data_IF_806115736156
#
_entry.id   IF_806115736156
#
_cell.length_a   1.000
_cell.length_b   1.000
_cell.length_c   1.000
_cell.angle_alpha   90.00
_cell.angle_beta   90.00
_cell.angle_gamma   90.00
#
_symmetry.space_group_name_H-M   'P 1'
#
loop_
_entity.id
_entity.type
_entity.pdbx_description
1 polymer ?
#
# COMPACT_ATOMS: atom_id res chain seq x y z
N UNK A 1 10.88 -5.54 3.11
CA UNK A 1 9.95 -4.90 1.79
C UNK A 1 8.52 -5.36 2.79
N UNK A 2 7.78 -4.28 3.06
CA UNK A 2 6.58 -4.70 3.54
C UNK A 2 5.44 -4.97 3.17
N UNK A 3 4.50 -5.94 3.33
CA UNK A 3 3.32 -6.42 2.86
C UNK A 3 1.96 -6.21 3.72
N UNK A 4 0.49 -5.69 3.46
CA UNK A 4 -0.46 -5.85 3.68
C UNK A 4 -0.91 -7.46 3.77
N UNK A 5 -2.06 -7.82 3.69
CA UNK A 5 -3.01 -8.80 3.78
C UNK A 5 -3.58 -8.97 2.23
N UNK A 6 -3.62 -8.09 1.73
CA UNK A 6 -4.19 -7.90 0.38
C UNK A 6 -3.51 -7.54 -0.82
N UNK A 7 -1.64 -7.91 -0.20
CA UNK A 7 -0.85 -7.09 -0.99
C UNK A 7 -0.03 -8.29 -2.12
N UNK A 8 -0.24 -8.18 -3.26
CA UNK A 8 0.20 -9.58 -4.27
C UNK A 8 1.42 -8.89 -5.05
N UNK A 9 2.53 -9.84 -5.34
CA UNK A 9 3.44 -9.65 -6.71
C UNK A 9 2.88 -10.62 -7.81
N UNK A 10 2.89 -9.83 -8.92
CA UNK A 10 2.42 -10.23 -10.18
C UNK A 10 3.31 -10.93 -11.18
N UNK A 11 4.44 -11.81 -10.64
CA UNK A 11 5.52 -12.01 -11.44
C UNK A 11 6.94 -11.90 -10.43
N UNK A 12 7.73 -12.70 -11.39
CA UNK A 12 9.01 -12.47 -11.37
C UNK A 12 9.64 -10.98 -10.66
N UNK A 13 9.87 -10.49 -9.53
CA UNK A 13 9.95 -9.17 -8.73
C UNK A 13 11.15 -9.12 -8.62
N UNK A 14 12.51 -8.04 -9.28
CA UNK A 14 13.42 -8.25 -9.10
C UNK A 14 13.60 -7.03 -7.59
N UNK A 15 15.11 -7.14 -7.34
CA UNK A 15 15.51 -5.59 -6.41
C UNK A 15 15.08 -4.16 -6.93
N UNK A 16 15.48 -3.66 -8.25
CA UNK A 16 15.30 -2.77 -9.34
C UNK A 16 13.83 -2.34 -8.94
N UNK A 17 12.52 -3.11 -8.71
CA UNK A 17 11.72 -2.44 -8.61
C UNK A 17 11.10 -1.80 -7.58
N UNK A 18 12.03 -2.15 -6.56
CA UNK A 18 11.66 -1.31 -5.03
C UNK A 18 13.04 -0.13 -4.97
N UNK A 19 14.16 -0.52 -5.65
CA UNK A 19 15.37 0.28 -5.29
C UNK A 19 15.66 0.65 -6.47
N UNK A 20 16.31 1.58 -6.49
CA UNK A 20 17.08 2.15 -7.45
C UNK A 20 18.96 1.91 -7.25
N UNK A 21 19.48 2.01 -8.79
CA UNK A 21 20.89 1.10 -8.25
C UNK A 21 21.87 1.98 -7.54
N UNK A 22 21.45 2.89 -7.12
CA UNK A 22 22.47 4.19 -5.78
C UNK A 22 21.68 3.75 -4.78
N UNK A 23 20.34 2.87 -4.75
CA UNK A 23 20.11 2.11 -3.20
C UNK A 23 18.66 3.53 -2.77
N UNK A 24 18.23 4.02 -3.69
CA UNK A 24 16.90 5.02 -3.27
C UNK A 24 15.89 4.17 -3.02
N UNK A 25 14.79 4.06 -2.15
CA UNK A 25 13.98 3.74 -2.18
C UNK A 25 12.60 4.17 -3.56
N UNK A 26 12.22 3.00 -4.07
CA UNK A 26 11.24 3.67 -5.02
C UNK A 26 9.48 3.88 -4.59
N UNK A 27 9.29 5.09 -4.57
CA UNK A 27 7.98 5.32 -4.09
C UNK A 27 7.11 5.72 -5.01
N UNK A 28 6.06 4.92 -5.40
CA UNK A 28 5.42 5.15 -6.61
C UNK A 28 3.65 6.21 -5.88
N UNK A 29 4.01 7.46 -6.54
CA UNK A 29 2.71 8.13 -6.09
C UNK A 29 1.32 7.69 -7.17
N UNK A 30 0.38 7.83 -6.49
CA UNK A 30 -0.97 7.41 -6.73
C UNK A 30 -1.47 8.60 -7.71
N UNK A 31 -2.73 9.09 -8.18
CA UNK A 31 -2.93 10.20 -9.01
C UNK A 31 -4.10 11.58 -7.84
N UNK A 32 -4.22 10.85 -6.81
CA UNK A 32 -5.31 11.63 -6.11
C UNK A 32 -4.59 12.12 -4.76
N UNK A 33 -4.63 13.69 -4.75
CA UNK A 33 -4.25 14.48 -3.50
C UNK A 33 -4.70 13.79 -2.00
N UNK A 34 -3.57 13.80 -1.22
CA UNK A 34 -4.07 13.23 -0.03
C UNK A 34 -4.57 13.77 1.10
N UNK A 35 -5.92 13.66 1.76
CA UNK A 35 -6.83 14.43 2.41
C UNK A 35 -5.73 15.23 3.39
N UNK A 36 -5.93 15.91 4.02
CA UNK A 36 -5.69 16.97 4.87
C UNK A 36 -6.37 17.18 6.14
N UNK A 37 -6.26 18.28 6.88
CA UNK A 37 -6.64 19.11 8.12
C UNK A 37 -6.77 17.78 9.47
N UNK A 38 -7.63 17.98 10.16
CA UNK A 38 -7.80 17.48 11.50
C UNK A 38 -8.67 16.09 11.08
N UNK A 39 -8.84 14.50 11.35
CA UNK A 39 -9.93 13.76 11.31
C UNK A 39 -10.82 14.49 12.17
N UNK A 40 -12.32 13.77 11.71
CA UNK A 40 -13.56 14.20 12.28
C UNK A 40 -14.10 12.58 12.84
N UNK A 41 -14.80 13.24 13.94
CA UNK A 41 -15.57 11.46 14.31
C UNK A 41 -16.18 11.54 13.24
N UNK A 42 -16.11 9.46 13.87
CA UNK A 42 -16.53 8.37 12.96
C UNK A 42 -15.82 8.24 11.58
N UNK A 43 -14.82 9.48 10.85
CA UNK A 43 -14.05 9.28 9.52
C UNK A 43 -13.17 7.70 9.60
N UNK A 44 -13.94 7.79 8.33
CA UNK A 44 -13.19 5.83 8.08
C UNK A 44 -11.23 6.20 7.96
N UNK A 45 -11.02 5.02 9.26
CA UNK A 45 -9.60 5.18 9.77
C UNK A 45 -8.49 5.41 8.85
N UNK A 46 -8.56 4.65 7.48
CA UNK A 46 -7.65 5.30 6.27
C UNK A 46 -7.45 6.62 6.02
N UNK A 47 -8.43 7.55 5.78
CA UNK A 47 -8.30 8.86 5.34
C UNK A 47 -7.54 9.55 6.71
N UNK A 48 -8.65 9.74 7.91
CA UNK A 48 -7.76 9.59 9.36
C UNK A 48 -6.51 9.79 9.77
N UNK A 49 -5.87 8.61 9.07
CA UNK A 49 -4.68 7.94 9.32
C UNK A 49 -4.07 8.80 8.19
N UNK A 50 -4.54 8.84 6.79
CA UNK A 50 -3.50 10.22 5.74
C UNK A 50 -3.64 11.50 6.34
N UNK A 51 -4.97 12.02 6.93
CA UNK A 51 -4.71 13.53 7.16
C UNK A 51 -3.69 13.56 9.26
N UNK A 52 -3.52 12.35 9.72
CA UNK A 52 -2.96 12.65 10.91
C UNK A 52 -1.18 12.52 10.41
N UNK A 53 -0.60 11.33 9.33
CA UNK A 53 0.31 11.35 8.67
C UNK A 53 1.06 12.78 8.09
N UNK A 54 -0.47 13.11 7.77
CA UNK A 54 0.13 14.71 6.90
C UNK A 54 0.47 15.59 7.77
N UNK A 55 -0.35 15.84 8.89
CA UNK A 55 -0.07 16.77 10.16
C UNK A 55 1.13 16.78 10.71
N UNK A 56 1.89 15.38 10.87
CA UNK A 56 3.27 15.09 11.14
C UNK A 56 4.07 16.35 10.37
N UNK A 57 3.87 15.42 9.01
CA UNK A 57 5.16 15.95 7.97
C UNK A 57 4.85 17.35 7.83
N UNK A 58 3.87 17.95 7.52
CA UNK A 58 3.44 19.74 7.71
C UNK A 58 4.40 20.15 8.79
N UNK A 59 4.38 19.38 10.08
CA UNK A 59 5.03 20.00 11.19
C UNK A 59 6.82 19.92 11.25
N UNK A 60 6.81 19.00 10.13
CA UNK A 60 8.39 18.31 10.43
C UNK A 60 9.29 19.23 9.16
N UNK A 61 8.77 19.05 8.25
CA UNK A 61 8.79 18.91 6.94
C UNK A 61 8.31 20.81 5.97
N UNK A 62 7.41 21.12 6.77
CA UNK A 62 6.68 22.23 6.17
C UNK A 62 5.38 21.49 5.37
N UNK A 63 4.28 22.85 5.39
CA UNK A 63 3.18 22.56 4.53
C UNK A 63 3.05 22.61 3.12
N UNK A 64 2.46 21.16 2.52
CA UNK A 64 3.14 21.37 1.39
C UNK A 64 2.19 20.19 0.70
N UNK A 65 1.15 20.09 -0.50
CA UNK A 65 0.30 19.04 -1.08
C UNK A 65 1.35 18.14 -1.37
N UNK A 66 0.46 16.62 -1.34
CA UNK A 66 0.92 15.52 -1.51
C UNK A 66 0.13 14.62 -2.29
N UNK A 67 0.87 13.98 -3.06
CA UNK A 67 -0.29 13.02 -3.64
C UNK A 67 -0.26 11.28 -2.55
N UNK A 68 -1.04 11.00 -2.85
CA UNK A 68 -1.42 9.40 -2.37
C UNK A 68 0.26 8.62 -2.64
N UNK A 69 0.00 7.77 -2.12
CA UNK A 69 1.10 6.20 -2.64
C UNK A 69 0.80 5.17 -2.82
N UNK A 70 0.48 4.72 -4.04
CA UNK A 70 -0.08 3.60 -4.76
C UNK A 70 -0.32 2.28 -3.79
N UNK A 71 -1.22 2.12 -3.71
CA UNK A 71 -1.28 0.87 -2.50
C UNK A 71 -1.12 -0.26 -2.90
N UNK A 72 0.07 -0.79 -2.96
CA UNK A 72 0.84 -2.13 -3.10
C UNK A 72 2.12 -2.58 -2.11
N UNK A 73 3.29 -3.32 -2.62
CA UNK A 73 4.12 -3.84 -1.34
C UNK A 73 4.99 -2.39 -1.56
N UNK A 74 5.51 -2.27 -0.43
CA UNK A 74 6.08 -0.90 -0.12
C UNK A 74 8.04 -1.81 0.31
N UNK A 75 8.69 -0.43 -0.41
CA UNK A 75 9.98 -0.90 0.39
C UNK A 75 10.75 0.00 1.49
N UNK A 76 11.14 -0.33 2.35
CA UNK A 76 11.29 0.48 3.83
C UNK A 76 12.37 0.17 3.85
N UNK A 77 13.28 0.83 4.64
CA UNK A 77 15.03 1.20 4.81
C UNK A 77 14.38 1.28 6.49
N UNK A 78 15.27 -0.09 7.24
CA UNK A 78 15.07 -0.46 8.54
C UNK A 78 15.43 0.72 9.40
N UNK A 79 16.58 1.34 9.29
CA UNK A 79 17.31 2.57 9.52
C UNK A 79 16.54 3.64 10.12
N UNK A 80 15.71 4.07 8.76
CA UNK A 80 14.74 4.82 8.78
C UNK A 80 13.31 4.56 9.26
N UNK A 81 13.01 3.42 9.36
CA UNK A 81 12.24 3.28 9.97
C UNK A 81 12.48 2.98 11.76
N UNK A 82 13.58 2.80 12.28
CA UNK A 82 13.57 3.16 13.54
C UNK A 82 14.16 4.61 13.92
N UNK A 83 14.62 5.51 12.95
CA UNK A 83 14.63 6.67 13.24
C UNK A 83 12.91 7.34 13.09
N UNK A 84 12.46 7.17 12.28
CA UNK A 84 10.93 7.31 12.24
C UNK A 84 10.29 7.44 13.82
N UNK A 85 10.58 5.72 14.59
CA UNK A 85 10.11 5.54 15.39
C UNK A 85 10.39 6.51 16.78
N UNK A 86 11.83 6.89 16.40
CA UNK A 86 12.52 7.73 17.62
C UNK A 86 11.64 8.83 17.61
N UNK A 87 11.83 9.86 16.20
CA UNK A 87 11.62 10.87 16.11
C UNK A 87 9.60 11.24 16.28
N UNK A 88 8.98 10.43 16.01
CA UNK A 88 7.52 10.56 16.18
C UNK A 88 6.97 8.96 17.21
N UNK A 89 7.59 8.63 18.77
CA UNK A 89 7.08 7.78 19.17
C UNK A 89 5.30 7.54 18.91
N UNK A 90 4.57 8.82 19.73
CA UNK A 90 3.45 8.88 19.36
C UNK A 90 2.60 8.29 18.22
N UNK A 91 2.79 8.57 17.18
CA UNK A 91 2.30 8.08 16.14
C UNK A 91 2.29 6.52 16.16
N UNK A 92 3.62 6.04 16.13
CA UNK A 92 3.79 4.47 16.19
C UNK A 92 2.81 3.80 17.53
N UNK A 93 3.03 4.62 18.64
CA UNK A 93 2.24 4.12 20.00
C UNK A 93 0.78 3.82 19.78
N UNK A 94 0.00 4.96 19.48
CA UNK A 94 -1.37 5.16 18.71
C UNK A 94 -1.44 3.81 17.79
N UNK A 95 -0.42 3.97 17.06
CA UNK A 95 -1.01 2.84 15.77
C UNK A 95 -1.35 1.21 16.46
N UNK A 96 -0.11 0.75 17.51
CA UNK A 96 0.09 -0.22 17.67
C UNK A 96 -0.85 -0.79 19.11
N UNK A 97 -1.28 0.42 19.60
CA UNK A 97 -1.97 -0.24 20.89
C UNK A 97 -3.54 0.48 20.31
N UNK A 98 -3.61 0.49 18.90
CA UNK A 98 -5.48 0.36 18.41
C UNK A 98 -5.35 -0.85 17.76
N UNK A 99 -6.32 -1.44 18.08
CA UNK A 99 -7.00 -2.66 17.96
C UNK A 99 -7.42 -3.50 16.70
N UNK A 100 -8.31 -2.07 16.46
CA UNK A 100 -9.08 -1.81 15.05
C UNK A 100 -8.38 0.13 14.41
N UNK A 101 -8.96 -0.06 12.92
CA UNK A 101 -8.90 1.41 12.42
C UNK A 101 -9.65 2.09 13.53
N UNK A 102 -9.01 3.52 13.84
CA UNK A 102 -9.22 4.65 14.44
C UNK A 102 -9.10 5.79 13.94
N UNK A 103 -9.71 7.01 14.46
CA UNK A 103 -9.62 8.61 13.90
C UNK A 103 -7.85 9.08 14.30
N UNK A 104 -6.98 8.56 15.54
CA UNK A 104 -5.90 8.52 15.74
C UNK A 104 -4.60 7.87 15.31
N UNK A 105 -4.97 6.60 14.78
CA UNK A 105 -4.13 6.12 13.91
C UNK A 105 -3.43 7.12 13.22
N UNK A 106 -2.22 6.69 12.33
CA UNK A 106 -1.34 7.15 11.41
C UNK A 106 -1.08 6.31 10.15
N UNK A 107 -0.76 6.40 9.09
CA UNK A 107 -0.91 5.80 8.06
C UNK A 107 0.98 5.74 7.67
N UNK A 108 1.95 5.01 8.23
CA UNK A 108 2.80 4.98 8.79
C UNK A 108 3.47 4.32 7.51
N UNK A 109 2.90 2.98 7.30
CA UNK A 109 4.31 2.65 6.06
C UNK A 109 3.39 2.73 4.62
N UNK A 110 2.35 3.45 4.41
CA UNK A 110 1.52 3.56 3.26
C UNK A 110 1.84 5.27 3.09
N UNK A 111 2.09 6.25 3.91
CA UNK A 111 2.12 7.43 4.11
C UNK A 111 3.41 7.98 4.61
N UNK A 112 3.43 8.31 6.20
CA UNK A 112 4.60 8.39 6.38
C UNK A 112 6.10 8.33 6.33
N UNK A 113 6.22 6.99 6.14
CA UNK A 113 7.70 6.80 5.97
C UNK A 113 8.24 6.92 4.46
N UNK A 114 7.08 6.70 3.13
CA UNK A 114 7.54 7.32 2.02
C UNK A 114 7.97 8.63 1.94
N UNK A 115 7.10 9.42 2.71
CA UNK A 115 7.27 11.00 2.40
C UNK A 115 8.78 11.19 3.66
N UNK A 116 8.52 10.79 4.55
CA UNK A 116 9.98 11.25 5.27
C UNK A 116 11.13 10.37 4.29
N UNK A 117 11.16 9.33 3.96
CA UNK A 117 12.38 8.64 3.43
C UNK A 117 12.71 9.99 2.16
N UNK A 118 11.95 10.54 1.22
CA UNK A 118 11.95 11.69 0.06
C UNK A 118 12.49 12.57 0.63
N UNK A 119 12.09 13.14 1.88
CA UNK A 119 12.30 14.70 2.62
C UNK A 119 13.80 14.23 2.97
N UNK A 120 13.88 13.07 3.51
CA UNK A 120 15.62 12.87 3.76
C UNK A 120 16.96 12.26 2.56
N UNK A 121 16.24 12.36 1.16
CA UNK A 121 17.05 12.11 0.20
C UNK A 121 17.09 10.73 0.05
N UNK A 122 16.20 9.53 0.69
CA UNK A 122 16.45 8.39 0.37
C UNK A 122 15.60 7.91 -0.60
N UNK A 123 14.68 8.75 -1.33
CA UNK A 123 13.42 7.91 -2.16
C UNK A 123 13.28 8.63 -2.88
N UNK A 124 13.28 8.16 -4.31
CA UNK A 124 12.78 8.30 -5.68
C UNK A 124 11.66 8.04 -5.51
N UNK A 125 10.90 9.43 -5.40
CA UNK A 125 9.22 9.59 -6.11
C UNK A 125 8.95 9.37 -7.48
N UNK A 126 8.78 8.31 -7.44
CA UNK A 126 8.28 7.47 -9.32
C UNK A 126 6.70 8.58 -9.46
N UNK A 127 6.62 9.37 -10.10
CA UNK A 127 5.52 10.06 -10.72
C UNK A 127 4.34 9.01 -11.14
N UNK A 128 2.60 8.75 -10.69
CA UNK A 128 1.83 8.28 -11.37
C UNK A 128 1.58 8.12 -12.62
N UNK A 129 2.08 6.95 -13.36
CA UNK A 129 1.41 6.70 -14.69
C UNK A 129 -0.07 6.80 -15.46
N UNK A 130 -0.36 7.51 -16.67
CA UNK A 130 -1.97 7.21 -17.09
C UNK A 130 -2.52 6.32 -16.93
N UNK A 131 -2.08 4.77 -17.00
CA UNK A 131 -3.16 3.89 -17.26
C UNK A 131 -2.06 2.78 -16.11
N UNK A 132 -1.47 3.05 -15.14
CA UNK A 132 -1.11 1.83 -14.06
C UNK A 132 -2.60 2.01 -13.25
N UNK A 133 -3.44 0.80 -12.77
CA UNK A 133 -4.00 0.50 -11.64
C UNK A 133 -3.42 -0.54 -11.07
N UNK A 134 -3.63 -0.55 -9.88
CA UNK A 134 -2.42 -1.70 -8.69
C UNK A 134 -3.76 -2.01 -8.01
N UNK A 135 -4.77 -1.51 -7.67
CA UNK A 135 -5.99 -1.79 -6.64
C UNK A 135 -6.89 -2.64 -7.54
N UNK A 136 -7.58 -3.98 -7.18
CA UNK A 136 -8.48 -4.26 -7.76
C UNK A 136 -9.50 -4.87 -6.49
N UNK A 137 -10.98 -4.65 -7.15
CA UNK A 137 -12.08 -5.53 -6.26
C UNK A 137 -12.17 -6.75 -6.55
N UNK A 138 -12.83 -7.64 -5.77
CA UNK A 138 -13.44 -8.73 -6.22
C UNK A 138 -13.98 -8.81 -5.59
N UNK A 139 -15.48 -9.90 -5.55
CA UNK A 139 -17.12 -9.86 -5.25
C UNK A 139 -17.39 -9.53 -6.67
N UNK A 140 -18.90 -9.20 -6.38
CA UNK A 140 -19.52 -8.61 -7.12
C UNK A 140 -20.10 -9.67 -7.91
N UNK A 141 -19.82 -9.65 -9.32
CA UNK A 141 -20.08 -10.39 -10.55
C UNK A 141 -19.00 -11.23 -11.13
N UNK A 142 -19.22 -12.52 -11.83
CA UNK A 142 -18.03 -13.48 -12.50
C UNK A 142 -17.37 -12.83 -13.51
N UNK A 143 -18.43 -11.45 -14.12
CA UNK A 143 -17.88 -11.10 -15.14
C UNK A 143 -16.98 -10.39 -15.02
N UNK A 144 -17.08 -9.21 -13.59
CA UNK A 144 -16.20 -8.29 -13.11
C UNK A 144 -14.97 -9.12 -12.54
N UNK A 145 -15.09 -9.85 -12.01
CA UNK A 145 -13.79 -10.80 -11.57
C UNK A 145 -12.96 -11.28 -12.85
N UNK A 146 -13.70 -12.14 -13.58
CA UNK A 146 -12.81 -12.30 -15.10
C UNK A 146 -12.08 -10.88 -15.59
N UNK A 147 -12.92 -9.86 -15.67
CA UNK A 147 -11.64 -8.91 -16.37
C UNK A 147 -11.27 -8.23 -14.93
N UNK A 148 -10.92 -8.25 -13.59
CA UNK A 148 -9.74 -8.62 -12.62
C UNK A 148 -8.50 -9.05 -13.19
N UNK A 149 -9.16 -10.82 -13.57
CA UNK A 149 -8.05 -11.54 -13.69
C UNK A 149 -6.96 -11.38 -14.83
N UNK A 150 -7.64 -10.95 -16.11
CA UNK A 150 -7.53 -10.66 -17.24
C UNK A 150 -6.10 -9.33 -16.74
N UNK A 151 -6.75 -8.52 -16.27
CA UNK A 151 -6.27 -7.29 -15.88
C UNK A 151 -4.49 -7.39 -14.81
N UNK A 152 -4.93 -8.44 -14.47
CA UNK A 152 -3.97 -8.72 -13.11
C UNK A 152 -2.72 -9.49 -14.42
N UNK A 153 -2.81 -10.02 -14.87
CA UNK A 153 -2.18 -11.17 -15.67
C UNK A 153 -1.74 -10.34 -17.04
N UNK A 154 -2.28 -9.03 -17.24
CA UNK A 154 -1.60 -7.95 -18.59
C UNK A 154 -0.82 -7.22 -17.45
N UNK A 155 -0.61 -6.95 -15.82
CA UNK A 155 0.13 -6.18 -15.29
C UNK A 155 1.76 -5.73 -15.78
N UNK A 156 2.26 -5.18 -16.22
CA UNK A 156 3.53 -4.91 -16.11
C UNK A 156 4.57 -4.14 -14.74
N UNK A 157 3.47 -4.00 -13.85
CA UNK A 157 3.63 -3.63 -12.68
C UNK A 157 3.85 -4.78 -11.94
N UNK A 158 4.67 -5.04 -10.76
CA UNK A 158 5.56 -6.06 -10.08
C UNK A 158 4.68 -6.59 -8.87
N UNK A 159 3.71 -5.50 -8.38
CA UNK A 159 2.82 -5.64 -7.25
C UNK A 159 1.51 -5.34 -7.34
N UNK A 160 0.30 -5.76 -6.49
CA UNK A 160 -1.01 -5.39 -7.17
C UNK A 160 -1.63 -5.63 -5.84
N UNK A 161 -2.77 -4.64 -5.32
CA UNK A 161 -3.57 -5.30 -4.39
C UNK A 161 -5.24 -5.90 -4.64
N UNK A 162 -5.55 -6.64 -3.75
CA UNK A 162 -7.25 -7.35 -4.14
C UNK A 162 -7.90 -7.03 -2.79
N UNK A 163 -8.87 -6.63 -2.74
CA UNK A 163 -9.80 -6.15 -1.38
C UNK A 163 -11.34 -6.90 -2.11
N UNK A 164 -11.48 -6.74 -1.41
CA UNK A 164 -13.21 -7.41 -1.05
C UNK A 164 -14.24 -6.35 -1.53
N UNK A 165 -14.85 -6.14 -2.49
CA UNK A 165 -16.20 -5.43 -2.94
C UNK A 165 -17.27 -5.31 -1.15
N UNK A 166 -16.94 -4.12 -1.40
CA UNK A 166 -17.44 -3.86 0.34
C UNK A 166 -19.29 -4.10 0.52
N UNK A 167 -19.44 -4.47 1.40
CA UNK A 167 -21.31 -4.78 1.35
C UNK A 167 -21.86 -5.71 0.31
N UNK A 168 -21.12 -6.37 -0.14
CA UNK A 168 -21.74 -7.54 -1.36
C UNK A 168 -21.00 -8.70 -0.60
N UNK A 169 -21.89 -9.70 -0.32
CA UNK A 169 -21.80 -11.45 -0.20
C UNK A 169 -20.83 -12.33 -1.43
N UNK A 170 -19.98 -12.65 -1.25
CA UNK A 170 -19.45 -13.29 -2.25
C UNK A 170 -19.53 -14.53 -2.48
N UNK A 171 -20.20 -14.88 -3.59
CA UNK A 171 -20.96 -16.43 -3.36
C UNK A 171 -19.47 -17.64 -3.34
N UNK A 172 -20.11 -18.59 -2.82
CA UNK A 172 -18.63 -19.67 -2.82
C UNK A 172 -17.95 -19.86 -4.00
N UNK A 173 -18.53 -20.15 -5.56
CA UNK A 173 -18.64 -19.99 -6.48
C UNK A 173 -17.57 -19.20 -7.08
N UNK A 174 -17.52 -17.86 -6.20
CA UNK A 174 -16.22 -16.75 -6.73
C UNK A 174 -15.09 -16.65 -5.89
N UNK A 175 -15.03 -17.23 -4.83
CA UNK A 175 -14.37 -17.35 -3.93
C UNK A 175 -13.71 -18.38 -4.02
N UNK A 176 -13.94 -20.04 -4.74
CA UNK A 176 -13.41 -21.28 -5.69
C UNK A 176 -12.65 -20.59 -6.80
N UNK A 177 -13.09 -19.34 -7.41
CA UNK A 177 -12.15 -19.14 -8.66
C UNK A 177 -11.06 -18.05 -8.02
N UNK A 178 -11.30 -17.18 -7.09
CA UNK A 178 -9.98 -16.37 -6.18
C UNK A 178 -9.34 -17.57 -6.35
N UNK A 179 -9.66 -18.48 -5.15
CA UNK A 179 -8.41 -19.78 -5.22
C UNK A 179 -7.56 -20.26 -6.05
N UNK A 180 -8.65 -20.37 -7.23
CA UNK A 180 -7.72 -21.30 -8.28
C UNK A 180 -7.09 -20.42 -9.34
N UNK A 181 -7.35 -19.04 -9.46
CA UNK A 181 -6.85 -17.85 -9.96
C UNK A 181 -5.41 -17.80 -9.33
N UNK A 182 -5.51 -17.68 -7.81
CA UNK A 182 -3.85 -17.28 -6.95
C UNK A 182 -3.47 -18.74 -7.12
N UNK A 183 -4.01 -19.98 -7.35
CA UNK A 183 -2.83 -20.84 -7.44
C UNK A 183 -2.28 -21.37 -8.26
N UNK A 184 -2.69 -20.96 -9.63
CA UNK A 184 -2.49 -20.39 -10.75
C UNK A 184 -1.34 -19.29 -11.23
N UNK A 185 -1.60 -18.41 -10.39
CA UNK A 185 -0.49 -17.36 -10.46
C UNK A 185 0.87 -17.47 -9.74
N UNK A 186 0.27 -18.74 -8.86
CA UNK A 186 1.62 -18.83 -7.54
C UNK A 186 1.92 -20.31 -7.65
N UNK A 187 2.15 -21.03 -8.72
CA UNK A 187 1.89 -22.67 -9.19
C UNK A 187 3.43 -23.16 -9.06
N UNK A 188 4.44 -22.25 -8.63
CA UNK A 188 5.83 -22.93 -8.40
C UNK A 188 5.76 -22.36 -6.57
N UNK A 189 5.68 -23.45 -5.75
CA UNK A 189 6.38 -23.16 -4.13
C UNK A 189 7.41 -22.63 -4.26
N UNK A 190 7.35 -21.46 -3.04
CA UNK A 190 8.78 -20.52 -3.17
C UNK A 190 9.85 -21.57 -2.14
N UNK A 191 11.14 -21.37 -1.92
CA UNK A 191 12.35 -21.93 -1.34
C UNK A 191 11.96 -22.11 0.32
N UNK A 192 10.74 -20.69 0.92
CA UNK A 192 10.37 -20.98 1.99
C UNK A 192 8.87 -21.76 2.60
N UNK A 193 8.38 -22.36 1.91
CA UNK A 193 7.40 -23.11 1.92
C UNK A 193 7.93 -24.85 1.85
N UNK A 194 7.47 -25.20 3.19
CA UNK A 194 7.17 -26.58 3.32
C UNK A 194 6.88 -27.70 2.34
N UNK A 195 7.53 -28.40 1.81
CA UNK A 195 6.72 -29.96 0.97
C UNK A 195 6.32 -30.37 1.96
#
# INVERSE_FOLDING_TARGET
IYFNDDFFLSGKTGVDQFYTPDGLIRVRLGRALSPKGNPIPDEEGDSAGHKNANNILDREFGKRARLTVMHRPYAHNKELLKKAETEFPLAFEETRSSRFRSTKMVAIHSFLLPYCASYNQQADLVPPKLLEKDMFKWGGSSESNKKVVQRIRSLRSNGFCIQEERGISIPESEVRRFHEFMSDLYSEASSFEKS
#
